data_IF_504903917863
#
_entry.id   IF_504903917863
#
_cell.length_a   1.000
_cell.length_b   1.000
_cell.length_c   1.000
_cell.angle_alpha   90.00
_cell.angle_beta   90.00
_cell.angle_gamma   90.00
#
_symmetry.space_group_name_H-M   'P 1'
#
loop_
_entity.id
_entity.type
_entity.pdbx_description
1 polymer ?
#
# COMPACT_ATOMS: atom_id res chain seq x y z
N UNK A 1 -11.20 3.61 -7.43
CA UNK A 1 -10.40 4.53 -7.00
C UNK A 1 -9.85 5.10 -8.17
N UNK A 2 -9.81 6.34 -8.70
CA UNK A 2 -9.64 7.17 -9.81
C UNK A 2 -7.93 7.61 -9.62
N UNK A 3 -7.60 7.57 -10.55
CA UNK A 3 -5.99 7.85 -10.87
C UNK A 3 -5.85 9.36 -10.55
N UNK A 4 -4.53 9.95 -10.12
CA UNK A 4 -4.42 11.22 -9.74
C UNK A 4 -3.31 11.73 -10.45
N UNK A 5 -3.99 12.70 -11.17
CA UNK A 5 -2.78 14.04 -11.73
C UNK A 5 -2.82 14.60 -10.86
N UNK A 6 -1.36 14.91 -11.01
CA UNK A 6 -0.56 16.51 -10.23
C UNK A 6 -0.10 17.22 -11.61
N UNK A 7 0.38 18.27 -10.86
CA UNK A 7 0.68 19.54 -11.86
C UNK A 7 1.53 19.13 -12.57
N UNK A 8 2.63 18.19 -12.39
CA UNK A 8 3.04 17.18 -13.65
C UNK A 8 3.00 16.21 -14.00
N UNK A 9 2.22 15.87 -14.20
CA UNK A 9 0.93 14.88 -15.19
C UNK A 9 1.01 13.96 -14.20
N UNK A 10 0.31 12.76 -15.00
CA UNK A 10 -0.39 11.33 -13.48
C UNK A 10 0.75 10.84 -12.63
N UNK A 11 0.56 10.70 -11.73
CA UNK A 11 1.09 10.26 -10.79
C UNK A 11 2.05 8.89 -11.06
N UNK A 12 0.87 8.02 -11.33
CA UNK A 12 1.47 6.85 -12.48
C UNK A 12 1.05 6.80 -13.90
N UNK A 13 2.03 7.29 -14.65
CA UNK A 13 1.65 7.18 -15.93
C UNK A 13 2.07 5.63 -16.68
N UNK A 14 1.08 5.84 -17.86
CA UNK A 14 0.56 4.30 -18.83
C UNK A 14 1.81 4.69 -19.61
N UNK A 15 1.66 4.29 -21.02
CA UNK A 15 2.30 3.77 -21.72
C UNK A 15 2.68 5.30 -22.54
N UNK A 16 1.54 6.15 -22.66
CA UNK A 16 1.55 7.76 -22.79
C UNK A 16 1.72 8.06 -21.64
N UNK A 17 2.40 9.20 -21.36
CA UNK A 17 2.63 9.79 -20.41
C UNK A 17 1.25 11.07 -20.46
N UNK A 18 0.43 10.61 -21.47
CA UNK A 18 -0.70 11.70 -21.44
C UNK A 18 -2.15 10.69 -20.30
N UNK A 19 -1.50 9.11 -19.90
CA UNK A 19 -2.75 8.73 -19.62
C UNK A 19 -2.20 7.89 -18.40
N UNK A 20 -3.18 7.63 -17.73
CA UNK A 20 -2.68 6.89 -16.50
C UNK A 20 -2.38 5.38 -17.12
N UNK A 21 -1.35 5.19 -15.78
CA UNK A 21 -1.84 3.30 -15.41
C UNK A 21 -2.55 2.65 -15.60
N UNK A 22 -3.10 1.47 -16.85
CA UNK A 22 -4.26 0.57 -16.82
C UNK A 22 -4.45 -0.32 -15.70
N UNK A 23 -5.14 -0.97 -14.73
CA UNK A 23 -5.07 -2.12 -14.27
C UNK A 23 -4.92 -3.75 -14.67
N UNK A 24 -5.00 -3.51 -16.10
CA UNK A 24 -4.02 -4.52 -16.59
C UNK A 24 -2.88 -4.38 -16.58
N UNK A 25 -1.84 -3.47 -16.69
CA UNK A 25 -0.76 -3.29 -16.69
C UNK A 25 -0.01 -3.24 -15.51
N UNK A 26 -0.53 -2.86 -14.35
CA UNK A 26 -0.69 -2.81 -12.54
C UNK A 26 -0.48 -4.36 -12.74
N UNK A 27 -1.46 -5.02 -12.80
CA UNK A 27 -1.48 -6.67 -12.74
C UNK A 27 -0.65 -7.54 -13.46
N UNK A 28 0.03 -6.67 -14.66
CA UNK A 28 0.83 -7.76 -15.31
C UNK A 28 2.14 -7.48 -14.37
N UNK A 29 2.83 -6.45 -13.97
CA UNK A 29 3.79 -5.78 -13.23
C UNK A 29 3.30 -6.28 -12.24
N UNK A 30 2.75 -6.50 -11.31
CA UNK A 30 2.84 -7.60 -10.03
C UNK A 30 3.23 -8.47 -10.10
N UNK A 31 2.49 -9.80 -11.42
CA UNK A 31 2.84 -10.91 -11.86
C UNK A 31 4.23 -11.19 -12.54
N UNK A 32 4.66 -10.35 -12.95
CA UNK A 32 6.48 -10.18 -13.57
C UNK A 32 6.97 -10.25 -12.52
N UNK A 33 7.07 -9.21 -11.33
CA UNK A 33 7.59 -9.13 -10.10
C UNK A 33 7.41 -10.32 -8.94
N UNK A 34 6.36 -11.08 -9.27
CA UNK A 34 5.79 -12.74 -8.88
C UNK A 34 6.90 -13.91 -9.39
N UNK A 35 7.05 -13.89 -10.52
CA UNK A 35 7.80 -14.66 -11.32
C UNK A 35 8.74 -14.63 -11.01
N UNK A 36 9.49 -13.50 -10.94
CA UNK A 36 11.22 -12.81 -10.88
C UNK A 36 11.28 -13.43 -9.84
N UNK A 37 10.49 -12.83 -8.52
CA UNK A 37 10.76 -13.46 -7.12
C UNK A 37 10.27 -14.89 -6.69
N UNK A 38 10.15 -15.88 -7.63
CA UNK A 38 10.07 -17.28 -7.77
C UNK A 38 8.93 -17.60 -6.68
N UNK A 39 7.73 -16.53 -6.83
CA UNK A 39 6.60 -16.71 -5.99
C UNK A 39 5.63 -18.01 -7.02
N UNK A 40 5.74 -19.06 -6.93
CA UNK A 40 4.62 -20.13 -7.17
C UNK A 40 3.06 -19.58 -7.28
N UNK A 41 2.99 -19.25 -6.12
CA UNK A 41 1.70 -18.73 -5.59
C UNK A 41 0.79 -17.68 -6.57
N UNK A 42 -0.26 -17.40 -7.14
CA UNK A 42 -0.98 -16.77 -7.99
C UNK A 42 -1.53 -15.25 -6.91
N UNK A 43 -0.40 -14.02 -7.52
CA UNK A 43 -0.22 -12.72 -6.86
C UNK A 43 -1.00 -11.77 -7.81
N UNK A 44 -1.81 -11.22 -6.57
CA UNK A 44 -2.28 -9.88 -7.49
C UNK A 44 -2.03 -8.48 -6.49
N UNK A 45 -2.46 -7.20 -7.29
CA UNK A 45 -2.74 -6.29 -6.58
C UNK A 45 -3.29 -5.87 -5.03
N UNK A 46 -4.26 -6.66 -5.00
CA UNK A 46 -5.26 -7.42 -4.01
C UNK A 46 -4.32 -7.74 -2.91
N UNK A 47 -4.17 -9.43 -3.08
CA UNK A 47 -2.62 -10.41 -2.60
C UNK A 47 -1.83 -9.14 -1.55
N UNK A 48 -1.54 -8.14 -2.71
CA UNK A 48 -0.20 -7.55 -1.81
C UNK A 48 -0.76 -6.58 -0.93
N UNK A 49 -2.15 -5.90 -1.09
CA UNK A 49 -3.04 -5.18 -0.18
C UNK A 49 -4.00 -6.31 1.24
N UNK A 50 -3.64 -7.20 1.04
CA UNK A 50 -4.49 -8.20 1.89
C UNK A 50 -3.06 -8.29 2.84
N UNK A 51 -1.72 -8.75 2.48
CA UNK A 51 -0.63 -8.67 3.01
C UNK A 51 -0.38 -8.04 3.69
N UNK A 52 0.10 -6.44 3.29
CA UNK A 52 0.09 -5.54 4.03
C UNK A 52 -0.79 -5.56 5.40
N UNK A 53 -1.98 -5.38 5.46
CA UNK A 53 -3.26 -6.04 5.85
C UNK A 53 -2.67 -6.59 7.43
N UNK A 54 -2.53 -7.42 6.74
CA UNK A 54 -2.07 -8.91 7.41
C UNK A 54 -0.75 -8.48 8.55
N UNK A 55 0.21 -8.55 8.15
CA UNK A 55 1.43 -7.91 8.51
C UNK A 55 1.40 -6.45 9.36
N UNK A 56 0.22 -5.73 9.20
CA UNK A 56 -0.02 -4.77 10.44
C UNK A 56 -0.49 -5.55 11.36
N UNK A 57 -1.33 -6.09 11.18
CA UNK A 57 -2.19 -7.06 12.50
C UNK A 57 -1.21 -7.84 12.91
N UNK A 58 -0.54 -8.47 12.57
CA UNK A 58 0.78 -9.14 13.04
C UNK A 58 1.98 -8.42 13.74
N UNK A 59 1.39 -7.30 13.73
CA UNK A 59 2.38 -6.14 15.03
C UNK A 59 1.74 -5.29 15.72
N UNK A 60 0.72 -5.88 16.04
CA UNK A 60 -0.41 -5.52 17.02
C UNK A 60 -0.73 -3.85 16.65
N UNK A 61 -1.15 -3.74 15.39
CA UNK A 61 -1.61 -1.97 14.78
C UNK A 61 -3.00 -2.21 15.44
N UNK A 62 -3.86 -0.92 15.56
CA UNK A 62 -4.91 -1.32 15.75
C UNK A 62 -6.00 -1.46 14.43
N UNK A 63 -6.88 -2.26 14.78
CA UNK A 63 -8.08 -2.80 13.46
C UNK A 63 -8.14 -1.33 12.93
N UNK A 64 -8.30 -0.08 13.69
CA UNK A 64 -9.40 1.07 13.11
C UNK A 64 -7.95 1.89 12.39
N UNK A 65 -6.68 1.73 13.04
CA UNK A 65 -5.46 2.26 12.33
C UNK A 65 -5.22 1.60 10.64
N UNK A 66 -5.67 0.04 10.40
CA UNK A 66 -5.30 -0.75 9.54
C UNK A 66 -6.41 -0.29 8.42
N UNK A 67 -7.51 -0.32 9.00
CA UNK A 67 -8.75 0.16 8.05
C UNK A 67 -8.75 2.09 7.51
N UNK A 68 -8.42 2.94 8.20
CA UNK A 68 -7.96 4.10 7.53
C UNK A 68 -6.85 4.27 6.61
N UNK A 69 -5.67 3.44 6.63
CA UNK A 69 -4.59 2.90 6.04
C UNK A 69 -4.88 2.66 5.03
N UNK A 70 -5.93 1.20 4.64
CA UNK A 70 -6.25 0.97 3.56
C UNK A 70 -7.22 1.52 2.77
N UNK A 71 -8.40 2.19 3.31
CA UNK A 71 -9.34 3.40 2.78
C UNK A 71 -10.25 2.26 2.39
N UNK A 72 -10.76 1.61 3.10
CA UNK A 72 -12.32 1.04 3.25
C UNK A 72 -13.18 2.16 3.81
N UNK A 73 -14.18 2.10 2.76
CA UNK A 73 -15.06 3.33 2.45
C UNK A 73 -16.44 2.73 3.43
N UNK A 74 -16.56 1.62 4.81
CA UNK A 74 -17.93 1.36 4.79
C UNK A 74 -17.49 1.30 6.26
N UNK A 75 -17.67 2.17 7.26
CA UNK A 75 -17.71 1.76 8.37
C UNK A 75 -18.78 3.06 8.86
N UNK A 76 -19.44 2.51 9.12
CA UNK A 76 -21.02 3.70 10.08
C UNK A 76 -20.73 3.69 11.06
N UNK A 77 -19.66 4.69 11.68
CA UNK A 77 -19.35 5.76 13.13
C UNK A 77 -18.23 6.25 12.69
N UNK A 78 -18.18 7.74 11.75
CA UNK A 78 -17.36 8.04 11.32
C UNK A 78 -16.51 9.73 12.62
N UNK A 79 -16.78 9.35 13.66
CA UNK A 79 -16.61 10.67 14.71
C UNK A 79 -15.25 9.73 15.26
N UNK A 80 -15.21 7.97 15.39
CA UNK A 80 -13.89 8.16 15.96
C UNK A 80 -12.51 7.91 15.68
N UNK A 81 -12.86 7.82 14.23
CA UNK A 81 -11.33 7.66 13.59
C UNK A 81 -10.57 8.66 13.10
N UNK A 82 -11.14 9.44 13.06
CA UNK A 82 -10.62 10.86 12.48
C UNK A 82 -9.18 11.03 13.81
N UNK A 83 -9.57 11.14 15.05
CA UNK A 83 -8.84 10.91 15.99
C UNK A 83 -7.69 10.14 16.35
N UNK A 84 -7.60 9.14 15.80
CA UNK A 84 -6.76 7.81 15.71
C UNK A 84 -5.96 8.09 14.64
N UNK A 85 -6.51 8.56 13.23
CA UNK A 85 -5.60 8.37 12.33
C UNK A 85 -4.74 9.63 12.25
N UNK A 86 -5.07 10.96 12.52
CA UNK A 86 -4.46 11.91 12.70
C UNK A 86 -2.91 11.69 13.76
N UNK A 87 -2.91 10.54 14.55
CA UNK A 87 -1.81 10.27 15.71
C UNK A 87 -1.08 9.62 15.41
N UNK A 88 -1.36 8.14 14.66
CA UNK A 88 -1.25 6.73 14.58
C UNK A 88 -0.08 6.87 13.15
N UNK A 89 -0.56 7.84 12.41
CA UNK A 89 -0.04 7.44 10.49
C UNK A 89 1.33 7.77 10.53
N UNK A 90 1.68 8.62 11.74
CA UNK A 90 3.36 9.24 11.50
C UNK A 90 4.49 8.07 12.50
N UNK A 91 3.61 7.14 13.32
CA UNK A 91 4.52 6.07 14.15
C UNK A 91 3.82 5.00 14.06
N UNK A 92 3.62 4.34 12.79
CA UNK A 92 3.52 2.98 11.99
C UNK A 92 4.75 3.02 10.63
N UNK A 93 5.63 2.35 11.15
CA UNK A 93 6.50 2.03 10.16
C UNK A 93 5.79 0.87 9.41
N UNK A 94 5.01 0.97 8.03
CA UNK A 94 4.94 0.31 7.18
C UNK A 94 5.70 -0.98 7.09
N UNK A 95 5.38 -2.02 6.53
CA UNK A 95 6.10 -3.09 5.40
C UNK A 95 6.94 -2.59 4.25
N UNK A 96 6.68 -1.21 3.61
CA UNK A 96 7.10 -0.84 2.25
C UNK A 96 7.92 -0.23 3.40
N UNK A 97 8.20 0.50 4.04
CA UNK A 97 9.11 1.60 4.69
C UNK A 97 10.45 0.73 5.09
N UNK A 98 9.85 -0.55 5.98
CA UNK A 98 11.10 -1.72 6.27
C UNK A 98 11.71 -1.76 5.31
N UNK A 99 11.16 -2.30 3.99
CA UNK A 99 11.56 -2.99 2.82
C UNK A 99 12.77 -2.09 2.42
N UNK A 100 12.51 -0.55 2.64
CA UNK A 100 12.74 0.69 1.92
C UNK A 100 14.29 0.32 2.84
N UNK A 101 13.86 0.56 4.24
CA UNK A 101 15.28 0.65 5.16
C UNK A 101 16.10 -0.57 5.22
N UNK A 102 15.61 -1.40 4.64
CA UNK A 102 16.39 -2.99 4.34
C UNK A 102 17.39 -2.66 3.25
N UNK A 103 16.77 -2.52 1.70
CA UNK A 103 16.86 -1.86 1.01
C UNK A 103 18.32 -0.57 0.85
N UNK A 104 18.04 0.41 1.56
CA UNK A 104 18.84 1.14 1.98
C UNK A 104 19.79 1.15 2.97
N UNK A 105 19.96 -0.35 3.56
CA UNK A 105 20.83 -0.75 4.23
C UNK A 105 21.05 -0.17 5.79
N UNK A 106 19.80 0.61 6.27
CA UNK A 106 19.35 1.08 7.95
C UNK A 106 19.21 0.11 8.62
N UNK A 107 19.79 0.14 9.97
CA UNK A 107 19.31 -0.97 10.29
C UNK A 107 17.85 -0.83 11.07
N UNK A 108 17.36 -1.75 11.03
CA UNK A 108 15.33 -1.84 11.64
C UNK A 108 15.75 -0.49 12.92
N UNK A 109 14.81 0.60 13.50
CA UNK A 109 14.87 1.27 14.42
C UNK A 109 14.50 -0.02 15.20
N UNK A 110 14.76 -0.68 16.32
CA UNK A 110 13.64 -1.19 17.70
C UNK A 110 13.35 0.22 18.16
#
# INVERSE_FOLDING_TARGET
RRSVLLPHGWLFPGRSYTDPISTRQLHRAVHEAAEAAGIRKRVSPHTLRHSFATHLLEQDVDIRVIQVLLGHSKLETTALYTKVATRTIHAVTGPLDRLMALMEGKPPAG
#
